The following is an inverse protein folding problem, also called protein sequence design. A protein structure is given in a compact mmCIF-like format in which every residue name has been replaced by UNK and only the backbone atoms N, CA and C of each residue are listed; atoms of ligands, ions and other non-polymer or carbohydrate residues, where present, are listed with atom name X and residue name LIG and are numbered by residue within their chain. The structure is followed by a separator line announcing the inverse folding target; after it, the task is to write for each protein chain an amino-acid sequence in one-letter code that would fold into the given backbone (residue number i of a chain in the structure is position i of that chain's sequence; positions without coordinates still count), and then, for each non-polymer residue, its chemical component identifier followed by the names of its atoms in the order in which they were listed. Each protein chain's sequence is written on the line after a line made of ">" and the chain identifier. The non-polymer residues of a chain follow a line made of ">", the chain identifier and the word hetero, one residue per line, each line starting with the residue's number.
data_IF_063178230641
#
_entry.id   IF_063178230641
#
_cell.length_a   1.000
_cell.length_b   1.000
_cell.length_c   1.000
_cell.angle_alpha   90.00
_cell.angle_beta   90.00
_cell.angle_gamma   90.00
#
_symmetry.space_group_name_H-M   'P 1'
#
loop_
_entity.id
_entity.type
_entity.pdbx_description
1 polymer ?
#
# COMPACT_ATOMS: atom_id res chain seq x y z
N UNK A 1 -82.37 -39.22 22.59
CA UNK A 1 -81.10 -39.34 21.90
C UNK A 1 -80.33 -38.12 20.88
N UNK A 2 -79.26 -37.56 21.31
CA UNK A 2 -78.43 -36.17 20.75
C UNK A 2 -77.22 -36.43 20.51
N UNK A 3 -76.89 -36.50 19.44
CA UNK A 3 -75.35 -36.44 18.64
C UNK A 3 -74.33 -35.15 19.14
N UNK A 4 -73.35 -35.19 19.34
CA UNK A 4 -72.66 -33.71 19.53
C UNK A 4 -71.49 -33.50 18.13
N UNK A 5 -71.94 -32.49 17.71
CA UNK A 5 -71.34 -31.73 16.10
C UNK A 5 -69.84 -31.42 16.80
N UNK A 6 -68.77 -32.42 16.24
CA UNK A 6 -67.23 -32.37 16.19
C UNK A 6 -66.82 -30.98 15.36
N UNK A 7 -66.66 -29.51 15.56
CA UNK A 7 -66.05 -28.55 14.86
C UNK A 7 -64.48 -28.84 14.50
N UNK A 8 -64.73 -29.17 13.76
CA UNK A 8 -63.05 -29.41 13.33
C UNK A 8 -62.54 -28.01 12.97
N UNK A 9 -61.74 -27.31 14.04
CA UNK A 9 -60.79 -26.21 13.83
C UNK A 9 -60.31 -26.49 12.86
N UNK A 10 -59.32 -25.85 11.38
CA UNK A 10 -58.12 -26.18 10.85
C UNK A 10 -57.19 -25.03 11.02
N UNK A 11 -55.94 -25.14 11.43
CA UNK A 11 -55.24 -24.20 11.92
C UNK A 11 -54.30 -23.93 10.64
N UNK A 12 -54.38 -23.57 9.91
CA UNK A 12 -53.25 -22.92 8.88
C UNK A 12 -52.22 -22.10 9.70
N UNK A 13 -51.07 -22.94 9.58
CA UNK A 13 -50.11 -22.92 10.28
C UNK A 13 -49.53 -21.87 8.60
N UNK A 14 -49.27 -20.66 8.77
CA UNK A 14 -48.24 -19.71 7.89
C UNK A 14 -46.80 -19.71 8.01
N UNK A 15 -46.44 -20.86 7.14
CA UNK A 15 -45.26 -20.74 7.62
C UNK A 15 -44.06 -19.84 6.81
N UNK A 16 -44.02 -18.70 7.28
CA UNK A 16 -43.10 -17.63 7.06
C UNK A 16 -41.65 -18.26 6.29
N UNK A 17 -41.63 -18.66 5.11
CA UNK A 17 -40.55 -18.53 4.41
C UNK A 17 -39.72 -17.31 4.26
N UNK A 18 -38.98 -17.11 5.54
CA UNK A 18 -37.76 -16.03 5.12
C UNK A 18 -36.91 -16.07 4.39
N UNK A 19 -37.05 -15.70 3.03
CA UNK A 19 -36.30 -15.99 1.81
C UNK A 19 -35.04 -14.52 2.37
N UNK A 20 -34.48 -15.24 3.24
CA UNK A 20 -32.65 -14.88 3.13
C UNK A 20 -32.58 -14.65 1.58
N UNK A 21 -33.12 -13.54 1.12
CA UNK A 21 -32.34 -13.10 -0.29
C UNK A 21 -30.60 -13.50 0.00
N UNK A 22 -30.08 -14.03 -0.52
CA UNK A 22 -28.56 -14.63 -0.58
C UNK A 22 -28.47 -13.22 -2.22
N UNK A 23 -27.62 -12.61 -1.97
CA UNK A 23 -27.45 -10.90 -2.93
C UNK A 23 -26.51 -12.43 -3.76
N UNK A 24 -26.76 -12.23 -4.77
CA UNK A 24 -26.08 -13.10 -5.77
C UNK A 24 -24.56 -12.56 -6.16
N UNK A 25 -23.96 -13.49 -5.66
CA UNK A 25 -22.66 -13.40 -5.75
C UNK A 25 -22.03 -12.80 -7.53
N UNK A 26 -21.73 -11.54 -6.99
CA UNK A 26 -20.88 -10.64 -8.23
C UNK A 26 -20.11 -11.49 -9.12
N UNK A 27 -19.50 -12.69 -8.98
CA UNK A 27 -18.32 -13.65 -9.06
C UNK A 27 -17.01 -13.36 -7.28
N UNK A 28 -15.85 -14.04 -8.08
CA UNK A 28 -14.74 -13.78 -7.64
C UNK A 28 -14.00 -12.61 -8.34
N UNK A 29 -13.38 -11.71 -7.04
CA UNK A 29 -12.36 -11.13 -7.45
C UNK A 29 -10.73 -11.76 -6.65
N UNK A 30 -10.21 -11.54 -6.96
CA UNK A 30 -8.49 -12.10 -6.49
C UNK A 30 -7.73 -10.39 -6.23
N UNK A 31 -7.03 -10.65 -4.65
CA UNK A 31 -6.46 -9.47 -4.81
C UNK A 31 -5.09 -10.07 -4.18
N UNK A 32 -4.11 -9.42 -4.65
CA UNK A 32 -3.20 -9.87 -4.57
C UNK A 32 -1.80 -9.11 -4.19
N UNK A 33 -1.40 -9.02 -2.91
CA UNK A 33 -0.52 -7.64 -2.35
C UNK A 33 0.65 -8.58 -2.13
N UNK A 34 1.85 -7.47 -1.66
CA UNK A 34 3.09 -8.19 -0.70
C UNK A 34 2.68 -8.43 0.28
N UNK A 35 3.37 -9.01 1.30
CA UNK A 35 3.73 -9.33 2.58
C UNK A 35 2.37 -8.34 3.81
N UNK A 36 1.73 -8.92 4.11
CA UNK A 36 0.95 -8.64 5.11
C UNK A 36 1.65 -8.29 6.30
N UNK A 37 2.91 -8.50 6.36
CA UNK A 37 3.89 -7.91 7.85
C UNK A 37 4.14 -6.40 7.76
N UNK A 38 4.26 -6.05 6.47
CA UNK A 38 4.57 -4.80 6.33
C UNK A 38 2.86 -4.09 6.33
N UNK A 39 2.75 -3.31 7.39
CA UNK A 39 1.07 -2.58 7.34
C UNK A 39 0.46 -1.83 6.22
N UNK A 40 1.20 -1.14 5.38
CA UNK A 40 0.62 -0.51 4.18
C UNK A 40 0.18 -1.83 3.31
N UNK A 41 0.78 -2.48 2.99
CA UNK A 41 -0.05 -3.62 1.99
C UNK A 41 -1.09 -4.49 2.69
N UNK A 42 -0.89 -4.59 4.26
CA UNK A 42 -2.07 -5.04 4.78
C UNK A 42 -3.65 -3.98 4.30
N UNK A 43 -3.14 -3.04 4.48
CA UNK A 43 -4.24 -2.15 4.88
C UNK A 43 -4.56 -1.47 3.26
N UNK A 44 -3.66 -1.85 1.94
CA UNK A 44 -4.64 -2.22 0.58
C UNK A 44 -5.30 -3.58 0.64
N UNK A 45 -4.69 -4.50 1.05
CA UNK A 45 -5.73 -5.70 1.46
C UNK A 45 -6.91 -5.94 1.65
N UNK A 46 -7.28 -4.81 2.72
CA UNK A 46 -8.32 -4.93 3.76
C UNK A 46 -9.20 -3.80 2.82
N UNK A 47 -8.80 -2.81 2.24
CA UNK A 47 -9.45 -1.73 1.77
C UNK A 47 -10.04 -2.22 0.31
N UNK A 48 -8.92 -2.87 -0.53
CA UNK A 48 -9.60 -3.96 -1.73
C UNK A 48 -10.81 -4.90 -0.82
N UNK A 49 -10.61 -5.61 0.11
CA UNK A 49 -11.32 -6.56 0.50
C UNK A 49 -13.01 -5.80 1.08
N UNK A 50 -12.39 -4.87 1.96
CA UNK A 50 -14.07 -4.30 2.41
C UNK A 50 -14.52 -4.09 1.22
N UNK A 51 -14.47 -3.21 0.13
CA UNK A 51 -14.98 -2.59 -1.18
C UNK A 51 -15.76 -3.59 -1.87
N UNK A 52 -14.87 -4.87 -2.39
CA UNK A 52 -15.35 -6.16 -2.62
C UNK A 52 -16.34 -6.65 -2.22
N UNK A 53 -16.78 -6.64 -0.64
CA UNK A 53 -17.68 -7.35 -0.16
C UNK A 53 -18.83 -6.29 -0.23
N UNK A 54 -18.56 -4.90 -0.40
CA UNK A 54 -19.71 -3.57 -0.05
C UNK A 54 -20.15 -3.82 -1.49
N UNK A 55 -19.90 -3.83 -2.06
CA UNK A 55 -20.19 -4.44 -4.05
C UNK A 55 -21.26 -6.03 -4.08
N UNK A 56 -20.39 -6.97 -2.70
CA UNK A 56 -21.09 -8.44 -3.48
C UNK A 56 -20.18 -9.60 -3.65
N UNK A 57 -19.04 -8.78 -4.09
CA UNK A 57 -18.15 -9.84 -4.84
C UNK A 57 -17.45 -11.06 -3.63
N UNK A 58 -16.91 -12.53 -4.28
CA UNK A 58 -16.20 -13.09 -3.38
C UNK A 58 -14.92 -12.70 -3.88
N UNK A 59 -14.29 -13.48 -2.38
CA UNK A 59 -12.59 -12.94 -2.50
C UNK A 59 -11.67 -13.73 -2.37
N UNK A 60 -10.79 -13.91 -3.53
CA UNK A 60 -9.45 -14.38 -3.05
C UNK A 60 -8.40 -13.85 -2.42
N UNK A 61 -7.92 -13.45 -0.87
CA UNK A 61 -7.18 -12.56 -0.64
C UNK A 61 -5.71 -13.45 -0.54
N UNK A 62 -4.80 -12.43 -0.87
CA UNK A 62 -3.24 -13.66 -1.01
C UNK A 62 -2.02 -12.79 -1.01
N UNK A 63 -0.99 -13.09 -0.48
CA UNK A 63 0.33 -11.99 -0.30
C UNK A 63 1.02 -12.89 -1.09
N UNK A 64 1.49 -12.45 -2.18
CA UNK A 64 3.27 -12.63 -3.00
C UNK A 64 4.32 -12.87 -2.14
N UNK A 65 4.70 -12.23 -0.84
CA UNK A 65 5.90 -11.80 -0.28
C UNK A 65 6.84 -11.49 -1.22
N UNK A 66 7.05 -10.39 -2.05
CA UNK A 66 7.76 -9.97 -2.78
C UNK A 66 8.26 -11.66 -3.80
N UNK A 67 8.08 -12.71 -3.79
CA UNK A 67 8.12 -13.51 -4.60
C UNK A 67 7.57 -13.41 -5.79
N UNK A 68 8.06 -13.12 -7.26
CA UNK A 68 7.72 -13.21 -8.32
C UNK A 68 7.17 -14.68 -8.77
N UNK A 69 7.84 -15.52 -8.51
CA UNK A 69 7.16 -17.16 -8.46
C UNK A 69 5.73 -17.32 -8.39
N UNK A 70 6.07 -17.11 -6.58
CA UNK A 70 4.62 -16.99 -5.61
C UNK A 70 3.65 -16.17 -6.44
N UNK A 71 3.92 -14.76 -6.66
CA UNK A 71 3.12 -13.80 -7.61
C UNK A 71 1.77 -14.63 -8.90
N UNK A 72 2.77 -15.00 -9.65
CA UNK A 72 2.85 -15.97 -11.11
C UNK A 72 1.99 -17.15 -10.69
N UNK A 73 2.10 -17.86 -9.78
CA UNK A 73 1.28 -18.93 -8.92
C UNK A 73 -0.14 -18.17 -8.56
N UNK A 74 -0.05 -17.19 -8.21
CA UNK A 74 -1.38 -16.62 -7.59
C UNK A 74 -2.03 -16.01 -8.66
N UNK A 75 -1.97 -15.38 -9.89
CA UNK A 75 -2.23 -14.86 -10.88
C UNK A 75 -2.69 -16.12 -11.73
N UNK A 76 -1.95 -17.26 -11.90
CA UNK A 76 -2.73 -18.45 -12.28
C UNK A 76 -3.87 -19.29 -11.78
N UNK A 77 -3.58 -19.32 -10.42
CA UNK A 77 -4.61 -19.54 -9.69
C UNK A 77 -6.05 -18.51 -9.77
N UNK A 78 -5.55 -17.81 -10.21
CA UNK A 78 -6.97 -16.71 -10.17
C UNK A 78 -7.48 -16.74 -11.73
N UNK A 79 -6.11 -16.82 -12.28
CA UNK A 79 -7.27 -17.68 -14.47
C UNK A 79 -7.79 -19.42 -13.95
N UNK A 80 -7.48 -19.90 -13.56
CA UNK A 80 -8.00 -21.49 -13.15
C UNK A 80 -9.30 -21.16 -12.26
N UNK A 81 -9.54 -20.39 -11.53
CA UNK A 81 -10.65 -20.10 -10.75
C UNK A 81 -11.75 -19.11 -11.36
N UNK A 82 -11.69 -18.73 -12.72
CA UNK A 82 -12.27 -17.62 -13.06
C UNK A 82 -12.82 -16.65 -12.44
N UNK A 83 -11.67 -15.77 -11.73
CA UNK A 83 -12.07 -14.39 -11.37
C UNK A 83 -12.18 -13.68 -12.14
N UNK A 84 -12.91 -12.88 -11.93
CA UNK A 84 -13.77 -11.96 -13.09
C UNK A 84 -12.86 -10.48 -12.52
N UNK A 85 -12.17 -10.31 -12.16
CA UNK A 85 -11.07 -9.03 -12.03
C UNK A 85 -9.71 -9.69 -10.85
N UNK A 86 -8.28 -9.11 -11.15
CA UNK A 86 -7.50 -9.24 -10.73
C UNK A 86 -7.25 -7.81 -9.99
N UNK A 87 -7.33 -7.46 -8.73
CA UNK A 87 -6.31 -6.51 -7.97
C UNK A 87 -5.05 -6.48 -7.33
N UNK A 88 -4.04 -6.08 -7.97
CA UNK A 88 -2.60 -6.49 -7.96
C UNK A 88 -1.73 -5.19 -7.41
N UNK A 89 -1.00 -5.63 -6.10
CA UNK A 89 0.05 -4.69 -5.86
C UNK A 89 1.65 -5.91 -6.16
N UNK A 90 2.24 -5.73 -7.17
CA UNK A 90 2.38 -6.66 -7.63
C UNK A 90 4.56 -6.43 -7.24
N UNK A 91 5.06 -7.52 -7.77
CA UNK A 91 5.94 -8.14 -7.12
C UNK A 91 7.75 -7.72 -8.35
N UNK A 92 7.22 -7.03 -8.70
CA UNK A 92 8.19 -6.26 -9.79
C UNK A 92 7.52 -5.74 -10.73
N UNK A 93 8.23 -4.50 -11.53
CA UNK A 93 7.34 -3.92 -12.43
C UNK A 93 7.89 -4.97 -13.91
N UNK A 94 9.07 -5.58 -14.07
CA UNK A 94 8.77 -5.84 -15.45
C UNK A 94 8.62 -7.31 -15.45
N UNK A 95 9.07 -7.69 -14.26
CA UNK A 95 8.57 -9.65 -14.30
C UNK A 95 7.40 -9.19 -14.48
N UNK A 96 6.37 -8.69 -13.67
CA UNK A 96 4.77 -8.88 -13.61
C UNK A 96 3.86 -8.60 -14.81
N UNK A 97 4.91 -7.56 -16.38
CA UNK A 97 4.12 -7.67 -17.69
C UNK A 97 3.96 -8.92 -18.03
N UNK A 98 4.25 -9.96 -18.06
CA UNK A 98 4.18 -11.56 -18.55
C UNK A 98 2.53 -11.53 -18.17
N UNK A 99 2.91 -11.54 -16.72
CA UNK A 99 1.59 -12.83 -16.07
C UNK A 99 0.39 -11.57 -16.17
N UNK A 100 0.63 -10.39 -15.97
CA UNK A 100 -0.86 -9.60 -16.51
C UNK A 100 -0.77 -9.57 -17.84
N UNK A 101 -0.19 -9.57 -18.75
CA UNK A 101 -0.44 -10.57 -20.04
C UNK A 101 -1.58 -11.56 -20.29
N UNK A 102 -1.10 -12.52 -19.54
CA UNK A 102 -0.87 -13.62 -19.62
C UNK A 102 -3.04 -13.45 -18.98
N UNK A 103 -2.72 -12.90 -18.23
CA UNK A 103 -4.62 -12.34 -17.56
C UNK A 103 -5.64 -12.01 -18.55
N UNK A 104 -4.87 -11.23 -19.13
CA UNK A 104 -5.35 -10.41 -20.27
C UNK A 104 -5.84 -11.23 -21.48
N UNK A 105 -5.05 -11.93 -21.78
CA UNK A 105 -5.64 -13.15 -22.81
C UNK A 105 -6.30 -13.83 -22.36
N UNK A 106 -6.53 -14.37 -21.24
CA UNK A 106 -7.91 -15.72 -20.46
C UNK A 106 -9.05 -14.51 -19.97
N UNK A 107 -9.21 -12.70 -20.56
CA UNK A 107 -9.91 -12.52 -20.58
C UNK A 107 -10.44 -12.06 -19.44
N UNK A 108 -9.53 -12.21 -18.27
CA UNK A 108 -9.18 -11.81 -16.83
C UNK A 108 -8.77 -10.20 -16.65
N UNK A 109 -9.45 -9.23 -16.46
CA UNK A 109 -8.94 -7.68 -16.24
C UNK A 109 -8.54 -7.65 -14.78
N UNK A 110 -7.09 -6.69 -15.43
CA UNK A 110 -5.86 -6.94 -13.92
C UNK A 110 -5.84 -4.63 -13.69
N UNK A 111 -6.44 -4.65 -12.14
CA UNK A 111 -6.17 -3.64 -12.02
C UNK A 111 -5.08 -3.30 -10.86
N UNK A 112 -3.93 -2.44 -11.40
CA UNK A 112 -2.94 -2.29 -10.57
C UNK A 112 -3.05 -1.13 -9.47
N UNK A 113 -2.33 -1.69 -8.28
CA UNK A 113 -2.16 -0.35 -7.07
C UNK A 113 -0.89 0.02 -6.66
N UNK A 114 -0.48 0.67 -5.98
CA UNK A 114 0.91 1.10 -5.39
C UNK A 114 2.16 0.87 -6.36
N UNK A 115 2.29 -0.15 -7.27
CA UNK A 115 3.48 -0.32 -7.72
C UNK A 115 2.79 -0.22 -9.29
N UNK A 116 3.20 0.33 -10.15
CA UNK A 116 2.85 0.44 -11.65
C UNK A 116 4.31 -0.97 -12.65
N UNK A 117 3.35 -1.46 -13.53
CA UNK A 117 4.51 -1.88 -14.56
C UNK A 117 5.44 -1.14 -15.55
N UNK A 118 6.34 -1.79 -16.03
CA UNK A 118 7.11 -0.93 -17.04
C UNK A 118 6.40 -1.35 -18.29
N UNK A 119 4.79 -1.33 -18.54
CA UNK A 119 4.10 -1.62 -20.36
C UNK A 119 2.52 -1.01 -19.47
N UNK A 120 2.14 -0.59 -20.59
CA UNK A 120 0.74 0.20 -20.45
C UNK A 120 0.11 -0.38 -21.70
N UNK A 121 -1.71 -0.35 -21.96
CA UNK A 121 -2.46 -1.66 -22.78
C UNK A 121 -2.83 -2.81 -22.44
N UNK A 122 -2.26 -3.28 -21.19
CA UNK A 122 -2.09 -4.65 -20.46
C UNK A 122 -2.85 -4.62 -19.29
N UNK A 123 -3.33 -3.90 -18.69
CA UNK A 123 -3.89 -3.81 -17.19
C UNK A 123 -4.62 -2.53 -17.87
N UNK A 124 -6.14 -2.59 -16.82
CA UNK A 124 -7.14 -1.72 -17.33
C UNK A 124 -7.09 -0.47 -16.36
N UNK A 125 -6.55 -0.37 -15.46
CA UNK A 125 -5.93 0.81 -14.62
C UNK A 125 -4.29 0.33 -13.68
N UNK A 126 -3.56 1.08 -13.76
CA UNK A 126 -2.53 1.10 -12.63
C UNK A 126 -2.30 3.03 -11.87
N UNK A 127 -2.98 2.19 -10.57
CA UNK A 127 -3.34 3.72 -9.87
C UNK A 127 -2.21 4.40 -8.89
N UNK A 128 -1.66 4.59 -8.68
CA UNK A 128 -0.32 5.15 -8.09
C UNK A 128 0.02 6.30 -7.23
N UNK A 129 0.35 6.20 -6.03
CA UNK A 129 0.68 7.34 -5.21
C UNK A 129 1.52 8.49 -6.37
N UNK A 130 1.25 9.87 -6.10
CA UNK A 130 1.92 10.61 -6.71
C UNK A 130 3.50 10.64 -5.99
N UNK A 131 4.36 9.75 -6.28
CA UNK A 131 5.34 8.94 -5.51
C UNK A 131 6.40 10.07 -5.51
N UNK A 132 6.89 11.39 -6.99
CA UNK A 132 7.78 11.97 -7.11
C UNK A 132 7.09 13.26 -6.08
N UNK A 133 5.90 13.39 -6.32
CA UNK A 133 5.43 14.77 -5.33
C UNK A 133 5.71 14.81 -3.81
N UNK A 134 5.41 13.45 -3.52
CA UNK A 134 5.53 13.16 -2.19
C UNK A 134 7.00 13.37 -1.31
N UNK A 135 7.62 12.70 -2.53
CA UNK A 135 9.05 12.94 -1.82
C UNK A 135 9.58 13.94 -2.05
N UNK A 136 9.20 15.06 -2.61
CA UNK A 136 9.54 16.22 -2.61
C UNK A 136 9.14 16.78 -1.40
N UNK A 137 8.20 16.48 -1.13
CA UNK A 137 7.36 17.15 0.63
C UNK A 137 8.21 16.71 1.68
N UNK A 138 8.45 15.08 1.57
CA UNK A 138 9.35 14.92 2.46
C UNK A 138 10.75 14.95 2.50
N UNK A 139 11.08 15.64 1.60
CA UNK A 139 12.93 16.38 1.18
C UNK A 139 12.74 17.83 1.67
N UNK A 140 12.01 18.76 1.35
CA UNK A 140 11.37 19.54 1.82
C UNK A 140 11.74 19.95 3.57
N UNK A 141 10.99 18.71 4.23
CA UNK A 141 10.91 18.64 5.25
C UNK A 141 11.89 18.42 6.29
N UNK A 142 12.56 17.55 5.55
CA UNK A 142 13.97 17.34 5.93
C UNK A 142 14.92 17.96 6.09
N UNK A 143 15.29 18.82 4.98
CA UNK A 143 16.23 20.01 4.67
C UNK A 143 15.67 21.25 6.02
N UNK A 144 14.05 21.33 6.22
CA UNK A 144 14.17 22.38 7.13
C UNK A 144 14.37 21.95 8.26
N UNK A 145 14.18 20.46 8.61
CA UNK A 145 14.80 19.94 9.77
C UNK A 145 15.98 19.82 10.34
N UNK A 146 16.85 19.85 9.38
CA UNK A 146 17.95 19.69 9.55
C UNK A 146 18.91 21.42 9.41
N UNK A 147 18.06 22.02 9.13
CA UNK A 147 18.12 23.56 8.78
C UNK A 147 19.09 23.90 7.40
N UNK A 148 19.10 22.57 6.29
CA UNK A 148 19.93 22.95 5.31
C UNK A 148 21.38 22.53 5.18
N UNK A 149 21.55 21.75 6.10
CA UNK A 149 23.51 21.20 6.40
C UNK A 149 23.11 19.95 7.23
N UNK A 150 24.21 19.39 6.82
CA UNK A 150 24.92 17.66 7.33
C UNK A 150 24.83 17.33 7.12
N UNK A 151 25.59 15.80 7.22
CA UNK A 151 25.66 14.64 6.70
C UNK A 151 24.31 13.93 6.78
N UNK A 152 24.23 13.38 5.90
CA UNK A 152 22.47 12.59 6.13
C UNK A 152 23.00 10.73 5.51
N UNK A 153 22.16 10.14 5.36
CA UNK A 153 22.00 8.80 4.67
C UNK A 153 20.48 8.90 3.96
N UNK A 154 20.67 8.06 3.06
CA UNK A 154 19.42 7.25 2.18
C UNK A 154 19.18 5.75 2.39
N UNK A 155 17.94 5.46 2.57
CA UNK A 155 17.63 3.71 2.64
C UNK A 155 16.41 3.98 1.59
N UNK A 156 17.34 3.25 0.45
CA UNK A 156 15.78 3.25 -0.36
C UNK A 156 15.26 1.62 -0.38
N UNK A 157 14.22 1.65 -1.20
CA UNK A 157 13.48 0.59 -1.19
C UNK A 157 14.17 -0.62 -2.22
N UNK A 158 12.87 -1.70 -2.53
CA UNK A 158 13.26 -2.72 -3.74
C UNK A 158 13.68 -1.72 -4.63
N UNK A 159 14.68 -2.09 -5.64
CA UNK A 159 15.15 -1.82 -7.12
C UNK A 159 14.00 -2.12 -7.94
N UNK A 160 13.88 -3.03 -7.78
CA UNK A 160 12.74 -3.91 -8.99
C UNK A 160 10.82 -3.35 -8.77
N UNK A 161 10.97 -2.71 -7.68
CA UNK A 161 9.99 -1.52 -7.71
C UNK A 161 10.27 -0.12 -8.29
N UNK A 162 9.49 0.31 -9.20
CA UNK A 162 9.42 1.61 -9.75
C UNK A 162 9.31 2.72 -8.85
N UNK A 163 8.66 2.72 -7.73
CA UNK A 163 8.41 3.96 -6.61
C UNK A 163 10.05 4.08 -5.64
N UNK A 164 10.50 3.09 -5.66
CA UNK A 164 12.26 3.24 -5.22
C UNK A 164 12.76 4.29 -5.57
N UNK A 165 12.67 3.90 -7.31
CA UNK A 165 13.76 4.97 -7.93
C UNK A 165 13.01 6.30 -8.10
N UNK A 166 11.70 6.54 -8.20
CA UNK A 166 10.82 7.75 -7.95
C UNK A 166 11.05 8.32 -6.94
N UNK A 167 10.83 7.86 -5.97
CA UNK A 167 11.28 8.38 -4.22
C UNK A 167 12.62 8.91 -4.34
N UNK A 168 13.68 8.38 -4.39
CA UNK A 168 14.88 8.67 -4.33
C UNK A 168 15.31 10.29 -5.57
N UNK A 169 14.54 10.07 -6.79
CA UNK A 169 14.74 11.03 -7.55
C UNK A 169 13.73 12.29 -7.32
N UNK A 170 12.32 12.12 -6.52
CA UNK A 170 12.41 13.69 -6.06
C UNK A 170 13.02 13.87 -4.86
N UNK A 171 13.86 13.13 -3.69
CA UNK A 171 14.63 13.52 -2.92
C UNK A 171 15.64 14.37 -2.59
N UNK A 172 16.29 13.78 -3.95
CA UNK A 172 17.50 14.22 -4.88
C UNK A 172 17.08 15.65 -5.66
N UNK A 173 16.35 15.67 -6.26
CA UNK A 173 15.68 16.97 -6.71
C UNK A 173 15.75 18.26 -6.05
N UNK A 174 15.18 17.68 -4.28
CA UNK A 174 15.26 19.20 -3.84
C UNK A 174 16.37 18.77 -2.53
N UNK A 175 17.11 18.06 -2.40
CA UNK A 175 18.29 17.73 -1.49
C UNK A 175 19.07 18.64 -2.19
N UNK A 176 19.16 18.07 -3.05
CA UNK A 176 21.16 18.46 -3.87
C UNK A 176 21.32 20.06 -4.18
N UNK A 177 19.80 20.63 -4.15
CA UNK A 177 19.94 22.37 -4.00
C UNK A 177 20.82 22.78 -2.74
N UNK A 178 20.73 21.89 -1.60
CA UNK A 178 21.11 22.50 -0.45
C UNK A 178 23.29 22.28 -0.32
N UNK A 179 23.76 23.20 -0.79
CA UNK A 179 25.32 22.94 -0.98
C UNK A 179 25.44 22.86 0.54
N UNK A 180 25.23 22.78 1.56
CA UNK A 180 25.90 22.40 3.44
C UNK A 180 25.43 20.95 3.50
N UNK A 181 24.26 20.33 2.83
CA UNK A 181 24.52 18.78 3.05
C UNK A 181 24.58 17.80 2.32
N UNK A 182 24.63 17.00 2.59
CA UNK A 182 26.04 15.95 2.09
C UNK A 182 25.13 14.77 2.41
N UNK A 183 24.87 13.90 1.03
CA UNK A 183 24.63 12.07 1.42
C UNK A 183 25.59 11.72 1.13
N UNK A 184 25.83 10.85 2.33
CA UNK A 184 27.34 10.18 2.09
C UNK A 184 26.93 8.84 2.44
N UNK A 185 25.86 7.98 2.41
CA UNK A 185 25.68 7.26 1.98
C UNK A 185 24.51 6.47 1.54
N UNK A 186 23.97 5.84 0.39
CA UNK A 186 22.38 5.41 0.23
C UNK A 186 22.82 3.59 0.06
N UNK A 187 21.80 3.38 0.24
CA UNK A 187 21.23 1.43 0.82
C UNK A 187 20.08 1.25 0.62
N UNK A 188 19.91 0.10 -0.39
CA UNK A 188 18.64 -0.34 -0.14
C UNK A 188 18.42 -1.70 0.89
N UNK A 189 17.61 -1.25 1.46
CA UNK A 189 17.10 -2.30 2.32
C UNK A 189 15.62 -2.89 2.48
N UNK A 190 15.28 -3.17 1.07
CA UNK A 190 14.14 -3.76 -0.07
C UNK A 190 12.51 -3.78 1.22
N UNK A 191 12.12 -2.64 1.14
CA UNK A 191 11.18 -2.24 2.34
C UNK A 191 11.08 -3.05 3.14
N UNK A 192 11.99 -3.43 4.32
CA UNK A 192 12.24 -4.15 4.97
C UNK A 192 12.85 -3.56 6.57
N UNK A 193 11.90 -3.60 7.42
CA UNK A 193 12.44 -3.55 8.86
C UNK A 193 13.65 -3.99 9.21
N UNK A 194 13.87 -4.95 9.18
CA UNK A 194 15.05 -6.00 9.52
C UNK A 194 16.01 -5.16 8.94
N UNK A 195 16.20 -5.64 7.64
CA UNK A 195 16.80 -5.15 6.15
C UNK A 195 17.78 -3.72 6.79
N UNK A 196 16.62 -2.79 7.30
CA UNK A 196 17.18 -1.49 7.29
C UNK A 196 17.56 -1.15 8.93
N UNK A 197 17.15 -1.45 9.26
CA UNK A 197 17.90 -2.22 10.79
C UNK A 197 19.16 -2.88 10.74
N UNK A 198 20.39 -3.00 9.64
CA UNK A 198 21.20 -4.02 9.83
C UNK A 198 22.08 -2.83 8.99
N UNK A 199 21.17 -2.65 8.13
CA UNK A 199 21.83 -1.57 7.38
C UNK A 199 22.13 -0.15 7.65
N UNK A 200 21.53 0.18 9.12
CA UNK A 200 22.05 1.45 9.27
C UNK A 200 23.23 1.19 10.84
N UNK A 201 22.83 -0.10 11.46
CA UNK A 201 24.04 -0.39 12.41
C UNK A 201 25.68 -0.28 11.34
N UNK A 202 25.19 -0.61 10.27
CA UNK A 202 26.91 -0.58 9.44
C UNK A 202 27.19 1.24 9.38
N UNK A 203 26.12 1.32 8.84
CA UNK A 203 25.80 3.05 8.22
C UNK A 203 26.72 3.83 9.46
N UNK A 204 26.07 3.65 10.57
CA UNK A 204 26.46 4.24 11.64
C UNK A 204 27.76 3.82 12.22
N UNK A 205 28.43 2.45 11.93
CA UNK A 205 29.49 2.49 12.21
C UNK A 205 31.00 3.31 11.17
N UNK A 206 30.34 3.82 10.00
CA UNK A 206 31.05 4.09 8.95
C UNK A 206 31.25 5.76 9.13
N UNK A 207 29.92 6.30 9.11
CA UNK A 207 29.46 7.74 9.27
C UNK A 207 29.00 8.01 10.33
N UNK A 208 29.70 7.80 12.03
CA UNK A 208 29.27 8.18 12.93
C UNK A 208 28.91 9.53 13.41
N UNK A 209 28.97 10.87 12.28
CA UNK A 209 28.55 11.77 12.44
C UNK A 209 27.35 12.42 11.48
N UNK A 210 26.80 11.37 11.51
CA UNK A 210 25.10 11.51 10.27
C UNK A 210 24.36 12.62 11.22
N UNK A 211 23.51 12.93 10.92
CA UNK A 211 22.68 13.99 11.41
C UNK A 211 21.35 13.90 10.55
N UNK A 212 20.96 13.22 9.74
CA UNK A 212 19.72 12.42 9.44
C UNK A 212 19.70 11.46 8.71
N UNK A 213 18.61 10.80 8.60
CA UNK A 213 17.98 9.54 7.27
C UNK A 213 17.03 10.03 6.46
N UNK A 214 17.02 9.56 5.41
CA UNK A 214 15.65 9.75 4.63
C UNK A 214 15.60 8.26 4.18
N UNK A 215 14.32 7.72 4.47
CA UNK A 215 14.11 6.60 4.25
C UNK A 215 12.67 6.63 2.79
N UNK A 216 12.91 5.78 2.23
CA UNK A 216 11.89 5.34 1.08
C UNK A 216 10.76 4.90 1.65
N UNK A 217 10.45 4.14 2.74
CA UNK A 217 9.10 3.85 3.31
C UNK A 217 9.26 3.95 5.13
N UNK A 218 7.89 3.90 5.58
CA UNK A 218 8.26 3.81 7.20
C UNK A 218 8.69 2.61 7.53
N UNK A 219 8.25 1.53 6.86
CA UNK A 219 9.20 0.42 7.89
C UNK A 219 10.78 0.55 8.08
N UNK A 220 11.37 0.88 6.57
CA UNK A 220 12.42 0.85 6.81
C UNK A 220 12.80 2.29 7.89
N UNK A 221 12.22 3.35 7.71
CA UNK A 221 12.12 4.32 8.51
C UNK A 221 12.43 3.87 10.57
N UNK A 222 11.61 2.77 10.64
CA UNK A 222 11.30 2.19 12.01
C UNK A 222 12.66 1.16 12.23
N UNK A 223 13.35 0.85 11.21
CA UNK A 223 14.36 -0.04 11.35
C UNK A 223 15.51 1.08 11.62
N UNK A 224 15.80 2.12 10.86
CA UNK A 224 16.65 3.14 11.27
C UNK A 224 16.22 3.58 12.67
N UNK A 225 15.07 4.35 13.13
CA UNK A 225 15.10 4.27 14.33
C UNK A 225 15.44 3.42 14.87
N UNK A 226 15.03 2.08 15.54
CA UNK A 226 15.30 1.28 16.22
C UNK A 226 17.06 1.51 16.31
N UNK A 227 18.10 0.73 14.99
CA UNK A 227 18.96 0.97 15.24
C UNK A 227 20.05 2.90 15.61
N UNK A 228 19.11 3.70 15.44
CA UNK A 228 19.39 4.39 15.74
C UNK A 228 19.63 4.66 17.80
N UNK A 229 18.35 4.28 18.25
CA UNK A 229 17.70 4.37 19.52
C UNK A 229 18.87 3.55 20.11
N UNK A 230 19.44 1.84 19.71
CA UNK A 230 20.31 1.47 20.09
C UNK A 230 21.61 1.46 19.91
N UNK A 231 22.18 2.64 19.15
CA UNK A 231 23.19 3.51 18.98
C UNK A 231 23.49 4.53 20.27
N UNK A 232 22.28 4.92 20.96
CA UNK A 232 22.16 6.59 21.42
C UNK A 232 22.12 7.15 20.59
N UNK A 233 21.61 7.37 19.60
CA UNK A 233 21.80 8.75 18.27
C UNK A 233 20.60 8.95 18.38
N UNK A 234 19.99 9.75 19.45
CA UNK A 234 18.75 10.44 20.15
C UNK A 234 18.67 11.89 19.20
N UNK A 235 19.38 11.99 18.57
CA UNK A 235 19.38 13.68 17.81
C UNK A 235 19.07 13.20 16.29
N UNK A 236 19.91 12.39 16.16
CA UNK A 236 19.32 12.00 14.20
C UNK A 236 17.91 12.32 14.04
N UNK A 237 17.72 12.81 12.98
CA UNK A 237 16.27 13.17 12.40
C UNK A 237 16.09 12.15 11.32
N UNK A 238 14.70 11.42 11.71
CA UNK A 238 14.16 10.67 10.22
C UNK A 238 12.78 11.04 9.44
N UNK A 239 13.03 10.57 8.39
CA UNK A 239 11.73 11.00 7.78
C UNK A 239 11.25 9.76 6.54
N UNK A 240 10.35 9.54 7.15
CA UNK A 240 9.99 8.43 6.40
C UNK A 240 9.07 8.56 5.10
N UNK A 241 8.56 7.55 4.84
CA UNK A 241 7.56 7.61 3.97
C UNK A 241 6.00 6.30 4.08
N UNK A 242 5.13 6.37 3.58
CA UNK A 242 3.67 6.05 3.42
C UNK A 242 2.42 6.28 4.72
N UNK A 243 2.82 7.29 5.90
CA UNK A 243 1.91 7.57 6.49
C UNK A 243 1.59 6.49 7.58
N UNK A 244 2.36 5.30 8.73
CA UNK A 244 1.56 4.68 9.30
C UNK A 244 1.58 4.86 10.46
N UNK A 245 0.83 4.03 11.26
CA UNK A 245 0.20 4.46 13.02
C UNK A 245 1.81 4.49 13.49
N UNK A 246 2.56 3.51 13.14
CA UNK A 246 4.03 3.21 13.95
C UNK A 246 4.44 4.49 13.96
N UNK A 247 4.97 5.31 12.61
CA UNK A 247 5.56 6.51 12.92
C UNK A 247 4.93 7.83 13.02
N UNK A 248 3.40 7.72 12.95
CA UNK A 248 2.31 8.64 13.83
C UNK A 248 3.16 8.71 15.38
N UNK A 249 2.82 7.56 15.67
CA UNK A 249 3.38 7.45 17.54
C UNK A 249 4.60 7.97 17.61
N UNK A 250 5.69 7.75 16.68
CA UNK A 250 7.24 7.79 16.99
C UNK A 250 6.96 9.62 17.03
N UNK A 251 5.80 9.95 15.91
CA UNK A 251 6.25 11.42 15.78
C UNK A 251 5.69 12.36 16.99
N UNK A 252 4.84 12.00 17.55
CA UNK A 252 3.91 12.00 18.95
C UNK A 252 5.02 12.24 19.93
N UNK A 253 5.36 10.94 20.13
CA UNK A 253 6.51 10.24 21.03
C UNK A 253 7.52 11.35 21.02
N UNK A 254 8.05 11.91 20.21
CA UNK A 254 9.30 13.02 19.99
C UNK A 254 10.44 11.76 19.62
N UNK A 255 10.14 10.73 18.74
CA UNK A 255 10.98 9.81 18.74
C UNK A 255 11.96 10.50 17.89
N UNK A 256 12.87 9.69 16.81
CA UNK A 256 13.82 10.40 16.29
C UNK A 256 12.81 10.28 14.35
N UNK A 257 12.14 9.99 14.34
CA UNK A 257 10.62 10.15 13.35
C UNK A 257 10.44 11.26 13.45
N UNK A 258 10.35 12.39 12.59
CA UNK A 258 10.07 13.62 12.46
C UNK A 258 8.74 13.92 11.80
N UNK A 259 8.77 13.09 10.40
CA UNK A 259 7.54 13.01 9.49
C UNK A 259 7.33 12.03 8.75
N UNK A 260 6.56 12.00 7.97
CA UNK A 260 6.23 10.76 7.36
C UNK A 260 5.85 11.96 5.95
N UNK A 261 5.13 10.52 4.69
CA UNK A 261 4.48 11.22 4.19
C UNK A 261 3.51 10.65 3.99
N UNK A 262 2.03 10.61 3.81
CA UNK A 262 1.25 9.93 4.04
C UNK A 262 1.07 9.37 2.15
N UNK A 263 0.99 8.18 1.68
CA UNK A 263 0.05 7.56 0.78
C UNK A 263 -1.00 6.73 1.28
N UNK A 264 -2.17 6.96 0.02
CA UNK A 264 -3.53 6.83 0.01
C UNK A 264 -3.80 5.38 -0.07
N UNK A 265 -2.80 4.67 0.40
CA UNK A 265 -2.93 2.94 0.03
C UNK A 265 -3.99 2.56 0.04
N UNK A 266 -5.29 2.66 1.14
CA UNK A 266 -6.51 2.20 1.56
C UNK A 266 -7.26 2.63 0.46
N UNK A 267 -7.07 3.60 -0.11
CA UNK A 267 -8.30 4.61 -0.65
C UNK A 267 -7.72 3.98 -2.01
N UNK A 268 -6.91 3.71 -2.72
CA UNK A 268 -6.29 3.27 -3.79
C UNK A 268 -6.47 2.18 -4.19
N UNK A 269 -6.71 0.82 -3.13
CA UNK A 269 -7.25 -0.30 -3.63
C UNK A 269 -9.25 0.13 -3.53
N UNK A 270 -9.19 0.79 -2.59
CA UNK A 270 -11.04 0.81 -3.11
C UNK A 270 -11.27 1.10 -4.32
N UNK A 271 -10.55 2.24 -4.73
CA UNK A 271 -10.46 2.69 -6.17
C UNK A 271 -10.65 1.68 -6.95
N UNK A 272 -9.64 1.08 -7.01
CA UNK A 272 -9.46 0.16 -7.97
C UNK A 272 -10.92 -0.57 -8.08
N UNK A 273 -10.94 -1.53 -7.15
CA UNK A 273 -12.30 -2.55 -6.89
C UNK A 273 -13.42 -1.50 -7.52
N UNK A 274 -13.64 -0.60 -7.00
CA UNK A 274 -14.68 0.67 -7.50
C UNK A 274 -14.97 0.10 -9.19
N UNK A 275 -13.29 0.70 -9.80
CA UNK A 275 -13.43 0.61 -11.26
C UNK A 275 -13.37 -0.47 -11.96
N UNK A 276 -13.03 -1.66 -10.86
CA UNK A 276 -13.07 -3.52 -11.55
C UNK A 276 -14.59 -3.72 -11.62
N UNK A 277 -15.92 -3.35 -10.98
CA UNK A 277 -16.94 -3.38 -10.96
C UNK A 277 -17.92 -2.55 -12.37
N UNK A 278 -17.29 -1.62 -12.04
CA UNK A 278 -17.83 -0.53 -12.97
C UNK A 278 -17.07 -1.20 -14.73
N UNK A 279 -15.89 -1.93 -14.82
CA UNK A 279 -15.68 -2.38 -16.14
C UNK A 279 -16.34 -3.66 -15.82
N UNK A 280 -16.61 -4.74 -15.44
CA UNK A 280 -17.04 -5.55 -15.42
C UNK A 280 -18.62 -5.84 -15.81
N UNK A 281 -19.09 -4.46 -15.34
CA UNK A 281 -20.83 -4.05 -15.83
C UNK A 281 -20.69 -3.15 -16.92
N UNK A 282 -20.00 -2.72 -17.20
CA UNK A 282 -20.27 -1.57 -18.96
C UNK A 282 -18.91 -1.89 -20.15
N UNK A 283 -18.20 -3.28 -19.58
CA UNK A 283 -17.08 -3.54 -20.59
C UNK A 283 -16.26 -2.44 -21.68
N UNK A 284 -15.99 -1.17 -20.46
CA UNK A 284 -15.31 -0.10 -20.68
C UNK A 284 -14.87 0.09 -19.39
N UNK A 285 -13.25 0.90 -19.74
CA UNK A 285 -12.61 1.23 -18.56
C UNK A 285 -13.53 3.05 -18.00
N UNK A 286 -12.88 3.30 -16.90
CA UNK A 286 -13.88 4.41 -16.35
C UNK A 286 -13.13 5.43 -16.03
N UNK A 287 -11.67 5.44 -16.25
CA UNK A 287 -10.54 6.47 -16.54
C UNK A 287 -9.81 5.61 -17.01
N UNK A 288 -8.27 7.03 -17.66
CA UNK A 288 -7.09 6.71 -18.20
C UNK A 288 -6.65 5.32 -17.28
N UNK A 289 -5.85 4.69 -17.76
CA UNK A 289 -5.12 3.43 -17.07
C UNK A 289 -4.07 3.98 -16.07
N UNK A 290 -3.04 5.05 -16.37
CA UNK A 290 -2.34 5.44 -15.37
C UNK A 290 -3.15 6.57 -14.66
N UNK A 291 -2.92 6.66 -13.09
CA UNK A 291 -3.78 7.12 -12.67
C UNK A 291 -3.11 7.52 -11.21
N UNK A 292 -2.44 9.14 -10.66
CA UNK A 292 -1.97 9.26 -9.52
C UNK A 292 -2.97 10.02 -8.57
N UNK A 293 -2.78 9.80 -7.24
CA UNK A 293 -3.04 10.47 -6.03
C UNK A 293 -1.87 10.94 -5.54
N UNK A 294 -2.27 12.39 -5.43
CA UNK A 294 -1.33 13.18 -4.30
C UNK A 294 -1.31 12.99 -3.07
N UNK A 295 -0.05 12.83 -2.11
CA UNK A 295 0.84 12.67 -0.67
C UNK A 295 0.43 13.16 0.09
N UNK A 296 0.21 13.28 1.46
CA UNK A 296 0.00 14.25 2.24
C UNK A 296 1.46 14.44 2.88
N UNK A 297 1.90 15.68 3.55
CA UNK A 297 2.87 15.28 4.65
C UNK A 297 2.25 15.24 5.91
N UNK A 298 3.11 14.30 6.74
CA UNK A 298 2.43 13.97 8.18
C UNK A 298 3.68 14.44 8.77
N UNK A 299 3.31 15.46 9.74
CA UNK A 299 4.09 16.08 10.89
C UNK A 299 3.30 16.12 12.05
N UNK A 300 4.40 16.93 13.41
CA UNK A 300 3.81 17.04 14.58
C UNK A 300 2.76 18.09 14.48
N UNK A 301 2.13 18.92 13.68
CA UNK A 301 0.92 19.44 13.28
C UNK A 301 -0.29 18.71 13.09
N UNK A 302 -0.43 17.57 12.45
CA UNK A 302 -1.60 16.42 12.00
C UNK A 302 -1.15 15.47 11.79
N UNK A 303 -0.15 15.06 12.80
CA UNK A 303 0.00 13.33 13.36
C UNK A 303 -0.88 12.74 13.73
N UNK A 304 -1.68 13.50 14.56
CA UNK A 304 -2.96 13.12 15.70
C UNK A 304 -4.33 12.67 14.95
N UNK A 305 -3.92 13.37 13.73
CA UNK A 305 -5.33 13.22 12.71
C UNK A 305 -5.10 11.84 12.08
N UNK A 306 -3.56 11.24 11.65
CA UNK A 306 -3.41 10.02 10.93
C UNK A 306 -3.88 8.79 11.95
N UNK A 307 -4.76 7.82 11.50
CA UNK A 307 -5.16 6.45 11.59
C UNK A 307 -4.92 5.56 10.48
N UNK A 308 -4.62 4.44 10.28
CA UNK A 308 -4.87 3.02 9.94
C UNK A 308 -4.50 3.78 8.16
N UNK A 309 -3.35 4.48 7.62
CA UNK A 309 -3.02 5.44 6.57
C UNK A 309 -4.10 6.07 5.69
N UNK A 310 -5.05 6.99 6.79
CA UNK A 310 -6.30 8.00 6.52
C UNK A 310 -5.99 9.17 7.18
N UNK A 311 -5.98 10.34 7.21
CA UNK A 311 -5.82 11.74 7.95
C UNK A 311 -7.60 11.72 7.58
N UNK A 312 -7.67 11.93 9.15
CA UNK A 312 -9.36 12.30 9.55
C UNK A 312 -8.71 14.32 8.87
N UNK A 313 -10.33 14.42 8.37
CA UNK A 313 -10.79 15.74 7.96
C UNK A 313 -10.52 16.16 9.12
#
# INVERSE_FOLDING_TARGET
>A
MTRPLIKLTLLASMIAFSATALAAEQGLLAIITPSHDNPFFKAEAEGALAKAKELGYATLVASHDDDVNKQNQLIETAIARKAKAIILDNAGADATVGPVQKAKDAGIPTFLIDREINKTGIAVAQIVSNNYQGAQLGAEKFAKLLGGKGNYVELLGKESDTNAGVRSQGYHDVLDDYSDMKMVAQQSANWSQTEAFSRMETLLQKHPNIVGVISGNDTMALGAEAALKAAGKTSVIVVGFDGSDYTRDSILNKGNIKATVLQPGWDQAQMAVTQADYYLKNGKAQKQEKQLMDCVLIDDSNAAKLKNFNLAK
#
